data_IF_387459680167
#
_entry.id   IF_387459680167
#
_cell.length_a   1.000
_cell.length_b   1.000
_cell.length_c   1.000
_cell.angle_alpha   90.00
_cell.angle_beta   90.00
_cell.angle_gamma   90.00
#
_symmetry.space_group_name_H-M   'P 1'
#
loop_
_entity.id
_entity.type
_entity.pdbx_description
1 polymer ?
#
# COMPACT_ATOMS: atom_id res chain seq x y z
N UNK A 1 1.48 -15.27 12.63
CA UNK A 1 1.88 -14.34 11.80
C UNK A 1 0.94 -13.27 11.07
N UNK A 2 0.52 -12.37 11.36
CA UNK A 2 0.02 -11.65 11.04
C UNK A 2 0.24 -10.66 9.54
N UNK A 3 0.05 -11.03 8.84
CA UNK A 3 0.38 -9.84 7.84
C UNK A 3 -0.09 -8.98 7.74
N UNK A 4 0.97 -7.63 7.95
CA UNK A 4 0.49 -6.17 7.70
C UNK A 4 0.53 -5.54 6.75
N UNK A 5 -0.52 -5.17 6.35
CA UNK A 5 -0.64 -4.34 4.84
C UNK A 5 0.92 -4.17 4.65
N UNK A 6 1.17 -4.06 3.16
CA UNK A 6 2.40 -3.34 2.85
C UNK A 6 2.22 -1.87 2.43
N UNK A 7 3.08 -1.08 3.85
CA UNK A 7 2.87 0.25 3.72
C UNK A 7 3.68 0.54 2.96
N UNK A 8 3.78 0.74 1.40
CA UNK A 8 4.76 1.32 0.68
C UNK A 8 4.60 2.97 0.72
N UNK A 9 4.97 3.66 1.89
CA UNK A 9 4.70 5.16 1.75
C UNK A 9 6.15 5.24 3.13
N UNK A 10 6.85 5.71 2.83
CA UNK A 10 7.53 6.76 3.81
C UNK A 10 6.41 7.32 5.06
N UNK A 11 6.29 7.44 5.94
CA UNK A 11 5.21 6.90 6.79
C UNK A 11 5.75 8.43 7.20
N UNK A 12 4.02 9.20 7.27
CA UNK A 12 4.22 10.55 7.67
C UNK A 12 4.84 10.40 9.28
N UNK A 13 5.38 11.60 10.10
CA UNK A 13 5.87 11.81 11.39
C UNK A 13 4.61 11.17 11.84
N UNK A 14 3.14 11.49 11.75
CA UNK A 14 2.17 11.42 12.69
C UNK A 14 1.66 9.40 12.78
N UNK A 15 2.28 9.01 11.17
CA UNK A 15 2.27 7.19 11.33
C UNK A 15 3.57 6.74 11.84
N UNK A 16 4.42 7.45 11.70
CA UNK A 16 5.64 7.09 12.94
C UNK A 16 5.33 6.77 14.38
N UNK A 17 4.88 7.88 14.72
CA UNK A 17 3.96 7.99 16.20
C UNK A 17 2.95 6.97 16.41
N UNK A 18 2.55 6.98 15.51
CA UNK A 18 1.40 5.61 16.01
C UNK A 18 1.79 4.23 15.88
N UNK A 19 2.50 4.12 14.30
CA UNK A 19 3.19 2.48 14.65
C UNK A 19 3.98 2.36 16.20
N UNK A 20 4.92 3.45 16.85
CA UNK A 20 6.10 3.45 17.59
C UNK A 20 4.90 3.04 18.85
N UNK A 21 3.71 3.67 19.27
CA UNK A 21 3.09 3.88 20.37
C UNK A 21 2.22 2.46 20.27
N UNK A 22 1.87 1.55 19.15
CA UNK A 22 1.11 0.32 18.92
C UNK A 22 2.23 -0.68 19.44
N UNK A 23 3.24 -0.63 18.89
CA UNK A 23 4.50 -1.51 18.95
C UNK A 23 4.98 -1.15 20.80
N UNK A 24 5.19 -0.17 21.54
CA UNK A 24 5.51 -0.05 22.78
C UNK A 24 4.44 -0.85 23.66
N UNK A 25 3.18 -0.60 23.09
CA UNK A 25 1.84 -1.41 24.05
C UNK A 25 2.13 -2.77 23.84
N UNK A 26 2.37 -2.83 22.90
CA UNK A 26 2.58 -5.00 22.49
C UNK A 26 3.63 -5.55 23.24
N UNK A 27 4.99 -4.75 23.00
CA UNK A 27 6.10 -5.09 23.53
C UNK A 27 6.40 -3.62 24.46
N UNK A 28 6.22 -3.61 25.58
CA UNK A 28 7.54 -2.46 26.42
C UNK A 28 8.36 -2.59 26.55
N UNK A 29 9.30 -4.06 26.54
CA UNK A 29 10.54 -4.01 26.04
C UNK A 29 11.28 -3.97 24.91
N UNK A 30 10.58 -3.60 24.14
CA UNK A 30 11.50 -3.48 22.38
C UNK A 30 11.90 -2.52 22.54
N UNK A 31 13.34 -3.07 22.03
CA UNK A 31 14.64 -2.13 21.67
C UNK A 31 14.52 -1.21 20.65
N UNK A 32 15.12 0.04 20.62
CA UNK A 32 15.35 1.28 19.32
C UNK A 32 16.06 -0.10 18.42
N UNK A 33 16.70 -0.74 18.73
CA UNK A 33 17.22 -1.43 17.22
C UNK A 33 15.95 -2.41 16.80
N UNK A 34 15.19 -2.87 17.47
CA UNK A 34 14.35 -3.78 17.47
C UNK A 34 13.23 -2.79 16.52
N UNK A 35 12.69 -1.76 17.17
CA UNK A 35 11.70 -0.99 16.29
C UNK A 35 12.34 -0.33 14.72
N UNK A 36 13.55 0.06 14.94
CA UNK A 36 14.76 0.75 13.82
C UNK A 36 14.52 -0.49 12.78
N UNK A 37 14.62 -1.81 12.31
CA UNK A 37 14.57 -2.70 12.12
C UNK A 37 13.00 -3.64 11.87
N UNK A 38 12.56 -3.25 12.56
CA UNK A 38 10.30 -3.71 11.79
C UNK A 38 10.21 -2.47 11.15
N UNK A 39 10.14 -1.36 11.66
CA UNK A 39 10.02 -0.53 10.75
C UNK A 39 10.92 0.38 9.32
N UNK A 40 12.13 -0.37 8.96
CA UNK A 40 12.68 0.29 8.13
C UNK A 40 13.18 1.56 8.13
N UNK A 41 13.38 1.63 9.40
CA UNK A 41 13.72 3.38 9.18
C UNK A 41 15.29 3.38 10.40
N UNK A 42 16.38 4.45 9.91
CA UNK A 42 17.51 4.12 10.72
C UNK A 42 16.99 4.25 12.73
N UNK A 43 18.49 4.02 13.58
CA UNK A 43 18.10 3.95 14.70
C UNK A 43 17.91 5.18 14.84
N UNK A 44 18.83 6.56 14.65
CA UNK A 44 19.19 7.79 14.99
C UNK A 44 17.95 8.13 14.79
N UNK A 45 17.00 8.38 13.65
CA UNK A 45 15.84 8.50 13.81
C UNK A 45 14.74 7.86 14.51
N UNK A 46 14.94 6.23 14.80
CA UNK A 46 13.74 5.75 15.69
C UNK A 46 14.12 6.50 17.33
N UNK A 47 15.13 6.53 17.46
CA UNK A 47 15.86 7.46 18.55
C UNK A 47 15.06 8.78 19.14
N UNK A 48 15.27 9.94 18.04
CA UNK A 48 15.02 10.87 17.75
C UNK A 48 13.59 10.58 18.46
N UNK A 49 12.26 10.36 17.73
CA UNK A 49 10.77 9.64 18.08
C UNK A 49 10.71 9.47 19.10
N UNK A 50 11.62 7.89 20.22
CA UNK A 50 10.95 7.95 21.48
C UNK A 50 11.84 9.10 22.48
N UNK A 51 12.62 9.83 21.78
CA UNK A 51 13.18 11.11 22.93
C UNK A 51 12.17 11.91 22.44
N UNK A 52 11.62 12.54 21.39
CA UNK A 52 10.32 13.53 20.99
C UNK A 52 9.17 13.04 21.95
N UNK A 53 8.72 11.74 21.57
CA UNK A 53 7.64 11.31 22.46
C UNK A 53 7.40 11.03 23.93
N UNK A 54 8.60 10.79 24.10
CA UNK A 54 8.77 11.23 26.06
C UNK A 54 8.64 12.65 25.91
N UNK A 55 9.51 13.41 25.72
CA UNK A 55 9.26 15.00 25.86
C UNK A 55 7.93 15.44 25.72
N UNK A 56 6.72 14.90 25.25
CA UNK A 56 5.72 14.97 24.47
C UNK A 56 5.03 14.77 25.88
N UNK A 57 5.21 13.76 26.63
CA UNK A 57 4.76 13.35 27.71
C UNK A 57 3.76 11.82 27.21
N UNK A 58 3.91 11.66 26.14
CA UNK A 58 3.02 10.35 25.67
C UNK A 58 3.62 9.13 25.97
N UNK A 59 4.97 9.09 26.38
CA UNK A 59 5.52 7.35 27.07
C UNK A 59 6.44 8.16 28.23
N UNK A 60 6.66 6.85 28.92
CA UNK A 60 7.56 7.13 30.29
C UNK A 60 8.63 5.81 29.93
N UNK A 61 9.59 6.38 30.28
CA UNK A 61 10.67 4.79 30.40
C UNK A 61 11.19 4.68 31.70
N UNK A 62 11.14 3.46 31.89
CA UNK A 62 11.41 2.93 33.41
C UNK A 62 12.88 2.21 32.91
N UNK A 63 13.99 2.31 33.89
CA UNK A 63 14.84 1.12 33.96
C UNK A 63 14.45 0.10 34.66
N UNK A 64 15.50 -0.96 34.46
CA UNK A 64 15.03 -2.23 35.11
C UNK A 64 16.62 -2.72 35.13
N UNK A 65 17.12 -3.15 36.31
CA UNK A 65 18.66 -3.58 36.10
C UNK A 65 18.44 -5.43 35.94
N UNK A 66 19.65 -5.47 35.26
CA UNK A 66 20.78 -4.58 34.79
C UNK A 66 20.52 -4.58 33.14
N UNK A 67 20.26 -2.92 33.14
CA UNK A 67 20.53 -2.34 31.88
C UNK A 67 19.48 -3.00 30.79
N UNK A 68 18.31 -2.81 31.10
CA UNK A 68 17.06 -2.54 30.59
C UNK A 68 16.26 -1.47 30.84
N UNK A 69 15.42 -1.17 29.64
CA UNK A 69 14.63 -0.22 29.74
C UNK A 69 13.55 -0.46 29.18
N UNK A 70 12.37 -0.65 30.00
CA UNK A 70 10.86 -0.18 29.36
C UNK A 70 10.14 0.81 28.88
N UNK A 71 9.61 0.58 28.02
CA UNK A 71 8.63 2.13 27.56
C UNK A 71 6.95 1.63 28.22
N UNK A 72 6.45 2.33 28.66
CA UNK A 72 5.17 2.70 29.08
C UNK A 72 4.26 3.88 28.31
N UNK A 73 3.11 3.45 27.90
CA UNK A 73 2.17 4.76 27.23
C UNK A 73 1.77 5.18 28.49
N UNK A 74 1.58 6.41 28.51
CA UNK A 74 0.80 7.44 29.55
C UNK A 74 -0.45 7.24 29.24
N UNK A 75 -1.92 8.05 30.17
CA UNK A 75 -2.63 8.34 30.07
C UNK A 75 -2.96 9.31 28.70
N UNK A 76 -1.99 10.46 28.65
CA UNK A 76 -2.06 11.34 27.38
C UNK A 76 -1.61 10.49 26.08
N UNK A 77 -0.62 9.25 25.98
CA UNK A 77 -0.05 8.99 25.38
C UNK A 77 -1.23 7.69 24.90
N UNK A 78 -1.95 7.30 25.49
CA UNK A 78 -3.10 6.44 24.94
C UNK A 78 -4.58 7.33 24.15
N UNK A 79 -4.55 8.49 24.77
CA UNK A 79 -5.48 9.64 23.88
C UNK A 79 -4.57 10.01 22.82
N UNK A 80 -3.51 10.40 22.56
CA UNK A 80 -3.27 11.12 21.30
C UNK A 80 -2.78 9.84 20.33
N UNK A 81 -2.37 8.60 20.55
CA UNK A 81 -2.91 7.12 20.23
C UNK A 81 -4.08 7.27 19.02
N UNK A 82 -5.12 7.04 19.93
CA UNK A 82 -6.48 6.82 19.46
C UNK A 82 -6.98 7.73 18.81
N UNK A 83 -6.71 9.24 19.31
CA UNK A 83 -6.57 10.20 17.68
C UNK A 83 -5.58 10.02 16.63
N UNK A 84 -4.42 9.64 16.65
CA UNK A 84 -3.94 9.05 15.62
C UNK A 84 -4.21 7.82 14.64
N UNK A 85 -4.90 6.98 15.17
CA UNK A 85 -5.58 5.89 14.62
C UNK A 85 -7.27 6.83 14.25
N UNK A 86 -7.45 7.76 14.71
CA UNK A 86 -8.97 8.09 13.97
C UNK A 86 -8.48 9.31 13.11
N UNK A 87 -7.38 10.14 12.99
CA UNK A 87 -6.84 10.96 11.82
C UNK A 87 -6.53 9.99 10.46
N UNK A 88 -5.70 8.44 11.06
CA UNK A 88 -5.79 7.39 9.83
C UNK A 88 -6.57 6.92 9.06
N UNK A 89 -7.78 6.42 9.76
CA UNK A 89 -8.69 6.60 9.21
C UNK A 89 -9.56 7.38 8.90
N UNK A 90 -9.86 8.30 8.82
CA UNK A 90 -10.45 9.39 7.72
C UNK A 90 -9.50 10.06 6.73
N UNK A 91 -8.71 10.09 6.70
CA UNK A 91 -7.17 10.24 6.20
C UNK A 91 -7.24 9.02 4.65
N UNK A 92 -7.31 7.86 5.71
CA UNK A 92 -7.75 6.74 4.55
C UNK A 92 -9.38 6.45 4.00
N UNK A 93 -9.94 6.47 4.68
CA UNK A 93 -11.29 6.73 3.95
C UNK A 93 -11.55 7.77 2.35
N UNK A 94 -11.06 9.46 3.19
CA UNK A 94 -11.49 10.07 2.29
C UNK A 94 -10.01 10.08 0.75
N UNK A 95 -8.83 9.23 0.91
CA UNK A 95 -8.41 8.81 -0.12
C UNK A 95 -8.85 7.45 -1.24
N UNK A 96 -9.46 6.59 0.07
CA UNK A 96 -10.11 5.72 -1.21
C UNK A 96 -11.33 6.63 -1.74
N UNK A 97 -11.79 7.28 -1.14
CA UNK A 97 -13.01 7.41 -2.09
C UNK A 97 -12.62 8.46 -3.24
N UNK A 98 -11.38 9.49 -3.40
CA UNK A 98 -11.26 10.07 -4.28
C UNK A 98 -10.33 9.11 -4.85
N UNK A 99 -9.82 7.75 -4.85
CA UNK A 99 -9.20 7.04 -5.81
C UNK A 99 -10.58 6.44 -6.41
N UNK A 100 -11.10 5.62 -6.00
CA UNK A 100 -12.68 5.10 -6.17
C UNK A 100 -13.36 6.00 -7.76
N UNK A 101 -13.56 7.41 -7.06
CA UNK A 101 -13.92 8.54 -7.97
C UNK A 101 -13.18 8.70 -9.15
N UNK A 102 -11.60 8.74 -9.20
CA UNK A 102 -10.80 8.81 -10.26
C UNK A 102 -10.58 7.54 -11.49
N UNK A 103 -10.57 6.51 -10.51
CA UNK A 103 -10.61 4.89 -11.24
C UNK A 103 -12.38 5.02 -11.71
N UNK A 104 -13.25 5.27 -11.25
CA UNK A 104 -14.73 4.73 -11.78
C UNK A 104 -15.05 6.02 -13.14
N UNK A 105 -14.03 6.94 -12.92
CA UNK A 105 -14.22 8.06 -14.59
C UNK A 105 -13.35 7.73 -15.32
N UNK A 106 -12.28 7.03 -15.17
CA UNK A 106 -11.86 6.07 -16.28
C UNK A 106 -12.11 5.45 -16.74
N UNK A 107 -12.64 4.17 -16.23
CA UNK A 107 -12.86 2.77 -16.19
C UNK A 107 -14.19 3.27 -16.63
N UNK A 108 -15.28 4.28 -16.66
CA UNK A 108 -16.43 4.43 -17.39
C UNK A 108 -15.87 5.02 -18.89
N UNK A 109 -15.25 6.18 -19.09
CA UNK A 109 -14.84 6.41 -20.00
C UNK A 109 -14.09 5.37 -21.36
N UNK A 110 -13.47 4.51 -20.44
CA UNK A 110 -13.24 2.93 -21.17
C UNK A 110 -13.80 2.49 -21.94
N UNK A 111 -15.16 1.88 -21.03
CA UNK A 111 -16.28 1.29 -21.44
C UNK A 111 -16.85 2.00 -22.64
N UNK A 112 -17.49 3.65 -22.51
CA UNK A 112 -17.76 4.43 -23.77
C UNK A 112 -17.36 3.90 -25.35
N UNK A 113 -15.48 4.30 -24.88
CA UNK A 113 -14.83 3.41 -26.02
C UNK A 113 -15.13 2.48 -26.59
N UNK A 114 -15.63 1.52 -26.05
CA UNK A 114 -16.10 -0.02 -26.39
C UNK A 114 -14.87 -1.02 -25.95
N UNK A 115 -14.05 -0.30 -24.97
CA UNK A 115 -13.38 -1.51 -24.14
C UNK A 115 -14.37 -2.49 -23.70
N UNK A 116 -14.39 -4.08 -23.68
CA UNK A 116 -14.57 -4.87 -22.88
C UNK A 116 -13.93 -5.73 -22.39
N UNK A 117 -12.50 -6.49 -22.97
CA UNK A 117 -11.95 -6.73 -22.24
C UNK A 117 -10.27 -6.28 -21.71
N UNK A 118 -10.35 -5.97 -20.14
CA UNK A 118 -9.57 -5.11 -19.26
C UNK A 118 -8.56 -6.04 -18.64
N UNK A 119 -7.02 -5.67 -18.83
CA UNK A 119 -5.41 -6.26 -18.61
C UNK A 119 -5.43 -5.01 -16.78
N UNK A 120 -5.57 -5.79 -15.65
CA UNK A 120 -4.94 -4.87 -15.18
C UNK A 120 -3.14 -4.75 -15.04
N UNK A 121 -2.37 -3.81 -14.90
CA UNK A 121 -1.02 -3.95 -14.84
C UNK A 121 -0.39 -3.15 -13.23
N UNK A 122 0.19 -4.08 -11.92
CA UNK A 122 0.43 -3.37 -11.32
C UNK A 122 -0.48 -4.44 -10.02
N UNK A 123 -0.11 -4.50 -9.26
CA UNK A 123 -0.76 -5.23 -8.08
C UNK A 123 -0.13 -4.43 -7.11
N UNK A 124 -1.38 -3.42 -6.18
CA UNK A 124 -1.69 -2.14 -5.44
C UNK A 124 -2.97 -2.16 -4.69
N UNK A 125 -2.76 -1.19 -3.91
CA UNK A 125 -4.30 -0.83 -3.51
C UNK A 125 -4.75 0.04 -4.48
N UNK A 126 -4.85 0.44 -5.14
CA UNK A 126 -5.33 1.52 -6.40
C UNK A 126 -6.41 0.32 -7.84
N UNK A 127 -5.35 -1.01 -7.82
CA UNK A 127 -5.88 -2.30 -8.61
C UNK A 127 -6.70 -3.04 -8.16
N UNK A 128 -6.76 -2.99 -6.02
CA UNK A 128 -8.26 -3.49 -5.45
C UNK A 128 -9.17 -2.29 -5.98
N UNK A 129 -9.46 -1.61 -5.39
CA UNK A 129 -10.25 -0.39 -5.97
C UNK A 129 -10.53 -0.58 -7.46
N UNK A 130 -9.55 -0.47 -8.34
CA UNK A 130 -10.28 -0.63 -10.14
C UNK A 130 -11.06 -2.18 -10.05
N UNK A 131 -10.87 -3.38 -9.33
CA UNK A 131 -11.24 -4.45 -9.43
C UNK A 131 -12.87 -4.11 -9.29
N UNK A 132 -12.80 -4.03 -7.44
CA UNK A 132 -13.91 -3.47 -7.00
C UNK A 132 -15.01 -2.48 -8.28
N UNK A 133 -14.45 -1.48 -8.54
CA UNK A 133 -15.47 -0.58 -9.49
C UNK A 133 -15.81 -1.64 -10.87
N UNK A 134 -14.76 -2.15 -11.56
CA UNK A 134 -15.19 -2.64 -12.46
C UNK A 134 -16.31 -3.73 -12.31
N UNK A 135 -16.80 -4.24 -11.35
CA UNK A 135 -17.84 -5.25 -10.55
C UNK A 135 -19.17 -4.66 -11.49
N UNK A 136 -18.77 -3.38 -11.62
CA UNK A 136 -20.48 -2.17 -11.41
C UNK A 136 -20.60 -2.12 -13.38
N UNK A 137 -19.29 -2.44 -14.00
CA UNK A 137 -19.17 -1.83 -15.18
C UNK A 137 -19.17 -3.12 -16.28
N UNK A 138 -19.81 -2.89 -17.63
CA UNK A 138 -19.91 -4.40 -18.63
C UNK A 138 -18.52 -4.64 -19.10
N UNK A 139 -18.08 -4.85 -18.24
CA UNK A 139 -16.10 -4.73 -17.98
C UNK A 139 -15.83 -6.27 -18.08
N UNK A 140 -14.66 -6.98 -18.35
CA UNK A 140 -14.13 -8.25 -17.92
C UNK A 140 -12.91 -7.82 -17.57
N UNK A 141 -12.46 -8.37 -16.46
CA UNK A 141 -10.58 -8.88 -16.01
C UNK A 141 -10.52 -9.74 -16.65
N UNK A 142 -9.59 -9.89 -17.34
CA UNK A 142 -9.23 -10.94 -17.84
C UNK A 142 -7.98 -11.34 -17.45
N UNK A 143 -7.18 -10.51 -16.80
CA UNK A 143 -5.90 -11.10 -15.92
C UNK A 143 -5.18 -9.49 -15.19
N UNK A 144 -4.27 -10.05 -14.35
CA UNK A 144 -3.52 -9.33 -13.88
C UNK A 144 -1.94 -9.35 -14.14
N UNK A 145 -1.11 -8.36 -14.23
CA UNK A 145 0.18 -8.29 -15.26
C UNK A 145 0.90 -7.58 -14.31
N UNK A 146 2.22 -8.35 -14.00
CA UNK A 146 3.19 -8.15 -13.13
C UNK A 146 4.72 -8.47 -13.90
N UNK A 147 5.54 -7.45 -13.67
CA UNK A 147 7.15 -8.14 -14.17
C UNK A 147 7.76 -8.94 -13.61
N UNK A 148 7.81 -9.22 -12.42
CA UNK A 148 8.55 -10.39 -11.59
C UNK A 148 6.96 -11.17 -11.04
N UNK A 149 5.97 -11.69 -11.76
CA UNK A 149 5.06 -12.95 -12.00
C UNK A 149 5.94 -14.27 -10.93
N UNK A 150 5.22 -14.55 -9.65
CA UNK A 150 5.99 -15.78 -9.20
C UNK A 150 5.61 -17.13 -9.99
N UNK A 151 6.81 -17.83 -10.09
CA UNK A 151 6.74 -19.50 -11.01
C UNK A 151 5.33 -19.93 -10.85
N UNK A 152 4.99 -20.19 -9.27
CA UNK A 152 3.38 -20.24 -9.29
C UNK A 152 2.52 -19.36 -9.54
N UNK A 153 1.34 -19.30 -10.36
CA UNK A 153 0.56 -18.47 -10.36
C UNK A 153 0.08 -18.40 -9.06
N UNK A 154 0.26 -16.61 -8.38
CA UNK A 154 0.06 -16.26 -7.32
C UNK A 154 -1.84 -15.84 -7.38
N UNK A 155 -2.97 -16.12 -6.56
CA UNK A 155 -4.14 -15.54 -7.11
C UNK A 155 -4.14 -13.94 -6.13
N UNK A 156 -4.51 -13.08 -7.31
CA UNK A 156 -5.42 -11.67 -6.56
C UNK A 156 -6.47 -11.53 -6.93
N UNK A 157 -7.72 -11.75 -5.76
CA UNK A 157 -8.84 -11.99 -5.83
C UNK A 157 -8.98 -13.45 -6.23
N UNK A 158 -9.74 -13.05 -7.46
CA UNK A 158 -9.91 -14.90 -8.60
C UNK A 158 -9.80 -14.72 -9.40
N UNK A 159 -8.51 -13.92 -9.48
CA UNK A 159 -7.44 -13.53 -11.13
C UNK A 159 -5.93 -14.18 -11.31
N UNK A 160 -5.86 -15.11 -11.70
CA UNK A 160 -4.06 -15.16 -11.87
C UNK A 160 -3.44 -13.91 -12.19
N UNK A 161 -2.00 -13.93 -11.36
CA UNK A 161 -0.93 -13.06 -11.73
C UNK A 161 -0.20 -13.43 -12.91
N UNK A 162 0.17 -12.76 -14.12
CA UNK A 162 0.62 -13.25 -15.10
C UNK A 162 2.01 -12.74 -15.53
N UNK A 163 2.89 -12.98 -15.95
CA UNK A 163 3.94 -12.12 -16.59
C UNK A 163 3.80 -11.45 -17.89
N UNK A 164 4.11 -10.54 -17.56
CA UNK A 164 3.92 -9.01 -18.60
C UNK A 164 4.10 -9.33 -20.37
N UNK A 165 4.96 -10.62 -20.40
CA UNK A 165 5.08 -11.24 -21.69
C UNK A 165 3.81 -12.20 -21.98
N UNK A 166 2.99 -12.68 -21.15
CA UNK A 166 1.83 -13.74 -21.26
C UNK A 166 0.57 -12.73 -21.74
N UNK A 167 0.61 -11.56 -21.81
CA UNK A 167 -0.46 -10.81 -22.43
C UNK A 167 -1.35 -10.82 -23.60
N UNK A 168 -0.35 -11.18 -24.60
CA UNK A 168 -1.26 -11.45 -25.92
C UNK A 168 -2.23 -12.91 -25.44
N UNK A 169 -1.44 -13.90 -24.52
CA UNK A 169 -2.81 -14.62 -24.34
C UNK A 169 -4.41 -14.49 -23.76
N UNK A 170 -4.12 -13.21 -23.06
CA UNK A 170 -4.96 -12.80 -22.21
C UNK A 170 -6.19 -12.26 -23.43
N UNK A 171 -5.57 -11.99 -24.25
CA UNK A 171 -6.51 -11.19 -25.73
C UNK A 171 -7.53 -9.81 -24.85
N UNK A 172 -6.74 -9.09 -24.33
CA UNK A 172 -7.00 -7.69 -23.88
C UNK A 172 -7.29 -6.29 -24.63
N UNK A 173 -8.58 -5.99 -24.87
CA UNK A 173 -8.81 -4.46 -25.66
C UNK A 173 -8.09 -3.40 -25.27
N UNK A 174 -8.08 -3.40 -23.46
CA UNK A 174 -7.30 -2.70 -22.94
C UNK A 174 -5.99 -3.28 -21.79
N UNK A 175 -5.37 -1.96 -21.26
CA UNK A 175 -4.34 -2.61 -20.44
C UNK A 175 -4.25 -1.40 -19.34
N UNK A 176 -4.42 -0.96 -18.23
CA UNK A 176 -4.69 -0.29 -17.47
C UNK A 176 -4.17 -0.29 -16.68
N UNK A 177 -2.61 0.61 -16.29
CA UNK A 177 -1.97 0.17 -15.11
C UNK A 177 -2.25 0.79 -13.82
N UNK A 178 -2.53 0.29 -12.51
CA UNK A 178 -2.87 0.39 -11.79
C UNK A 178 -1.79 0.58 -10.84
N UNK A 179 -0.45 1.34 -10.88
CA UNK A 179 0.33 1.71 -10.16
C UNK A 179 0.33 3.57 -10.20
N UNK A 180 0.00 4.22 -9.23
CA UNK A 180 0.46 5.83 -9.57
C UNK A 180 1.64 5.89 -9.05
N UNK A 181 2.72 5.06 -8.50
CA UNK A 181 3.83 5.50 -7.79
C UNK A 181 5.11 4.87 -9.02
N UNK A 182 4.98 4.23 -9.94
CA UNK A 182 5.51 3.93 -10.49
C UNK A 182 4.88 4.00 -11.99
N UNK A 183 4.34 4.93 -12.28
CA UNK A 183 3.65 5.37 -13.82
C UNK A 183 4.02 4.93 -14.89
N UNK A 184 5.39 5.59 -14.96
CA UNK A 184 6.21 6.02 -15.87
C UNK A 184 7.02 4.82 -16.24
N UNK A 185 7.50 4.13 -15.30
CA UNK A 185 8.51 3.00 -15.44
C UNK A 185 7.53 2.05 -16.36
N UNK A 186 6.75 2.25 -15.71
CA UNK A 186 5.72 0.98 -16.13
C UNK A 186 4.82 0.91 -17.50
N UNK A 187 5.09 2.37 -17.63
CA UNK A 187 4.41 2.29 -19.28
C UNK A 187 5.83 2.48 -20.26
N UNK A 188 6.80 2.62 -19.50
CA UNK A 188 8.29 2.08 -20.72
C UNK A 188 8.47 0.17 -20.63
N UNK A 189 8.21 0.07 -19.55
CA UNK A 189 7.99 -1.40 -20.12
C UNK A 189 6.91 -1.98 -21.11
N UNK A 190 5.79 -1.80 -20.82
CA UNK A 190 5.21 -2.02 -22.28
C UNK A 190 5.46 -1.23 -23.27
N UNK A 191 6.25 -0.10 -23.60
CA UNK A 191 6.60 -0.11 -25.21
C UNK A 191 7.28 -0.69 -25.00
N UNK A 192 8.49 -1.18 -24.24
CA UNK A 192 9.44 -2.22 -24.81
C UNK A 192 8.91 -3.66 -25.03
N UNK A 193 7.30 -3.80 -25.26
CA UNK A 193 6.69 -4.91 -25.70
C UNK A 193 6.62 -4.74 -26.96
N UNK A 194 7.15 -5.79 -27.50
CA UNK A 194 6.92 -5.31 -29.47
C UNK A 194 5.34 -5.96 -29.77
N UNK A 195 4.63 -6.56 -28.82
CA UNK A 195 3.42 -7.26 -28.92
C UNK A 195 2.13 -7.00 -28.25
N UNK A 196 2.57 -5.32 -28.03
CA UNK A 196 0.91 -4.18 -27.72
C UNK A 196 0.23 -4.26 -29.02
N UNK A 197 0.47 -4.36 -30.49
CA UNK A 197 -0.08 -3.68 -31.17
C UNK A 197 -1.66 -4.25 -30.86
N UNK A 198 -2.64 -2.61 -31.45
CA UNK A 198 -4.22 -2.48 -31.12
C UNK A 198 -4.58 -2.76 -29.96
N UNK A 199 -4.07 -2.95 -28.75
CA UNK A 199 -4.02 -3.24 -27.58
C UNK A 199 -3.94 -1.65 -26.90
N UNK A 200 -4.78 -0.64 -26.23
CA UNK A 200 -4.71 0.55 -25.79
C UNK A 200 -4.53 0.73 -24.27
N UNK A 201 -3.63 1.52 -24.34
CA UNK A 201 -2.88 1.64 -23.02
C UNK A 201 -3.25 3.04 -22.60
N UNK A 202 -3.66 2.35 -21.23
CA UNK A 202 -4.22 3.56 -20.28
C UNK A 202 -3.70 3.47 -18.61
N UNK A 203 -3.89 4.52 -17.98
CA UNK A 203 -3.45 4.93 -16.73
C UNK A 203 -3.85 5.49 -15.43
N UNK A 204 -3.85 5.06 -14.27
CA UNK A 204 -4.61 6.46 -13.57
C UNK A 204 -3.95 7.31 -13.51
#
# INVERSE_FOLDING_TARGET
>A
MGTHPSLLFKPSEKMRDLQLLEEIEKNPRVSQRELSHKFGIALGVTNACIKRMARRGLIRLKGFPPRRIAYYITPKGFVEKANLTLRFFSYNIRHYAEMKKQISKKLLEMQNSGVKRIAFYGVSDEMEVAYITLQGLNMELVGVLEENAPIEKKKVFDHDVYHLKEIRHLNPDAILITSINDREKKMKKLLEINELDGIRIESL
#
